data_IF_796919397135
#
_entry.id   IF_796919397135
#
_cell.length_a   1.000
_cell.length_b   1.000
_cell.length_c   1.000
_cell.angle_alpha   90.00
_cell.angle_beta   90.00
_cell.angle_gamma   90.00
#
_symmetry.space_group_name_H-M   'P 1'
#
loop_
_entity.id
_entity.type
_entity.pdbx_description
1 polymer ?
#
# COMPACT_ATOMS: atom_id res chain seq x y z
N UNK A 1 -17.87 -28.38 -37.26
CA UNK A 1 -18.95 -27.67 -36.56
C UNK A 1 -18.67 -27.80 -34.59
N UNK A 2 -18.45 -29.12 -34.17
CA UNK A 2 -18.86 -29.03 -32.67
C UNK A 2 -17.45 -28.44 -32.05
N UNK A 3 -16.43 -29.03 -33.06
CA UNK A 3 -15.26 -28.38 -32.44
C UNK A 3 -15.09 -27.03 -32.27
N UNK A 4 -15.71 -26.19 -32.99
CA UNK A 4 -15.45 -24.58 -32.77
C UNK A 4 -16.80 -24.48 -31.77
N UNK A 5 -17.83 -25.02 -31.62
CA UNK A 5 -18.66 -24.83 -30.42
C UNK A 5 -18.05 -24.75 -29.15
N UNK A 6 -17.24 -26.11 -28.81
CA UNK A 6 -16.58 -26.21 -27.88
C UNK A 6 -15.22 -25.11 -27.51
N UNK A 7 -15.02 -24.74 -28.50
CA UNK A 7 -13.76 -23.11 -28.59
C UNK A 7 -14.59 -22.18 -28.01
N UNK A 8 -15.57 -21.80 -28.45
CA UNK A 8 -16.44 -20.71 -28.09
C UNK A 8 -16.79 -20.96 -26.84
N UNK A 9 -17.32 -21.54 -26.31
CA UNK A 9 -18.01 -22.17 -24.88
C UNK A 9 -16.79 -21.99 -23.90
N UNK A 10 -15.70 -22.69 -24.51
CA UNK A 10 -14.32 -21.99 -23.48
C UNK A 10 -13.72 -20.44 -23.41
N UNK A 11 -13.59 -20.24 -24.67
CA UNK A 11 -13.34 -19.02 -24.45
C UNK A 11 -14.75 -17.66 -23.55
N UNK A 12 -15.46 -18.02 -24.00
CA UNK A 12 -16.47 -17.54 -23.06
C UNK A 12 -16.34 -17.78 -21.75
N UNK A 13 -16.14 -19.16 -21.39
CA UNK A 13 -16.36 -19.53 -20.00
C UNK A 13 -14.97 -18.93 -19.47
N UNK A 14 -13.68 -18.68 -19.90
CA UNK A 14 -12.39 -17.77 -19.49
C UNK A 14 -12.87 -16.31 -19.42
N UNK A 15 -13.35 -15.57 -20.22
CA UNK A 15 -14.06 -14.51 -20.50
C UNK A 15 -14.73 -13.75 -18.79
N UNK A 16 -15.67 -14.67 -18.83
CA UNK A 16 -16.88 -14.43 -17.56
C UNK A 16 -15.94 -15.00 -16.49
N UNK A 17 -15.34 -15.66 -16.30
CA UNK A 17 -14.64 -15.98 -14.80
C UNK A 17 -13.94 -14.89 -14.80
N UNK A 18 -12.51 -14.27 -15.72
CA UNK A 18 -12.17 -13.13 -15.55
C UNK A 18 -12.92 -12.28 -15.30
N UNK A 19 -13.60 -11.42 -15.74
CA UNK A 19 -14.84 -10.67 -15.39
C UNK A 19 -15.62 -10.67 -14.11
N UNK A 20 -15.73 -11.92 -13.43
CA UNK A 20 -16.10 -12.07 -11.88
C UNK A 20 -14.93 -11.73 -11.01
N UNK A 21 -13.77 -12.10 -11.52
CA UNK A 21 -12.63 -12.03 -10.66
C UNK A 21 -12.22 -10.54 -10.70
N UNK A 22 -12.49 -9.52 -11.59
CA UNK A 22 -11.98 -8.60 -11.86
C UNK A 22 -12.88 -7.66 -11.11
N UNK A 23 -14.46 -7.83 -10.69
CA UNK A 23 -15.73 -7.39 -10.39
C UNK A 23 -15.17 -7.33 -8.85
N UNK A 24 -15.01 -8.52 -8.45
CA UNK A 24 -15.00 -8.75 -6.97
C UNK A 24 -13.81 -7.96 -6.45
N UNK A 25 -12.12 -8.40 -7.23
CA UNK A 25 -11.48 -7.36 -7.21
C UNK A 25 -11.50 -5.96 -6.99
N UNK A 26 -12.62 -5.65 -7.70
CA UNK A 26 -12.75 -3.99 -8.00
C UNK A 26 -13.83 -3.67 -6.93
N UNK A 27 -14.59 -4.23 -6.35
CA UNK A 27 -15.57 -3.97 -5.51
C UNK A 27 -14.37 -3.88 -3.92
N UNK A 28 -13.90 -5.03 -3.50
CA UNK A 28 -13.24 -5.12 -2.75
C UNK A 28 -11.78 -4.19 -2.49
N UNK A 29 -11.34 -3.54 -3.82
CA UNK A 29 -9.85 -2.16 -3.45
C UNK A 29 -10.82 -1.30 -3.33
N UNK A 30 -12.26 -0.51 -3.66
CA UNK A 30 -12.88 0.28 -3.83
C UNK A 30 -13.52 0.29 -2.90
N UNK A 31 -13.88 -0.53 -1.43
CA UNK A 31 -14.73 -0.59 -0.61
C UNK A 31 -13.14 -0.24 0.35
N UNK A 32 -12.13 -1.17 0.24
CA UNK A 32 -10.87 -0.27 1.14
C UNK A 32 -10.71 0.92 1.37
N UNK A 33 -10.71 1.13 -0.42
CA UNK A 33 -10.49 2.87 -0.14
C UNK A 33 -11.50 3.73 0.40
N UNK A 34 -13.14 3.20 0.44
CA UNK A 34 -13.62 4.00 1.06
C UNK A 34 -13.66 4.09 2.30
N UNK A 35 -13.23 2.76 3.04
CA UNK A 35 -13.28 2.24 4.51
C UNK A 35 -12.11 3.61 4.48
N UNK A 36 -11.02 3.61 3.98
CA UNK A 36 -9.67 4.63 4.59
C UNK A 36 -10.53 6.24 4.26
N UNK A 37 -10.92 6.19 3.36
CA UNK A 37 -11.32 8.02 3.44
C UNK A 37 -12.33 8.30 4.30
N UNK A 38 -13.31 7.42 4.46
CA UNK A 38 -14.45 7.56 5.71
C UNK A 38 -13.66 7.67 7.33
N UNK A 39 -12.85 6.62 7.28
CA UNK A 39 -11.99 7.28 8.67
C UNK A 39 -11.23 8.42 8.57
N UNK A 40 -10.58 8.69 7.65
CA UNK A 40 -9.97 10.23 7.39
C UNK A 40 -10.81 11.25 7.56
N UNK A 41 -12.54 11.30 7.11
CA UNK A 41 -13.29 12.12 7.39
C UNK A 41 -14.12 11.98 8.81
N UNK A 42 -14.88 11.30 9.09
CA UNK A 42 -15.51 11.13 10.54
C UNK A 42 -14.97 11.31 12.08
N UNK A 43 -13.40 10.66 12.11
CA UNK A 43 -13.06 10.67 13.03
C UNK A 43 -11.51 10.95 13.17
N UNK A 44 -11.28 11.98 14.01
CA UNK A 44 -10.08 11.31 14.73
C UNK A 44 -9.10 10.71 14.46
N UNK A 45 -8.03 11.89 13.49
CA UNK A 45 -6.50 11.30 13.36
C UNK A 45 -5.85 11.46 14.50
N UNK A 46 -6.13 10.86 15.73
CA UNK A 46 -5.24 10.26 16.80
C UNK A 46 -5.65 8.52 16.59
N UNK A 47 -5.15 8.02 16.52
CA UNK A 47 -4.13 7.11 16.23
C UNK A 47 -3.54 6.79 17.76
N UNK A 48 -3.18 6.03 18.77
CA UNK A 48 -2.49 6.17 19.51
C UNK A 48 -1.27 6.98 18.98
N UNK A 49 -0.87 7.65 19.63
CA UNK A 49 0.48 8.21 19.35
C UNK A 49 1.60 7.59 20.11
N UNK A 50 1.45 6.57 19.24
CA UNK A 50 3.07 5.59 19.59
C UNK A 50 3.92 7.15 19.19
N UNK A 51 4.78 7.36 20.43
CA UNK A 51 5.77 8.52 20.69
C UNK A 51 6.82 8.49 19.27
N UNK A 52 7.22 9.38 18.08
CA UNK A 52 7.13 10.12 17.25
C UNK A 52 9.03 8.95 17.15
N UNK A 53 8.95 7.96 17.64
CA UNK A 53 10.82 7.51 18.12
C UNK A 53 10.92 6.53 16.38
N UNK A 54 11.09 7.46 15.27
CA UNK A 54 11.81 7.26 14.36
C UNK A 54 11.41 6.96 13.17
N UNK A 55 9.70 7.10 12.83
CA UNK A 55 9.02 7.10 11.44
C UNK A 55 9.96 8.26 10.29
N UNK A 56 10.54 7.66 9.33
CA UNK A 56 11.14 8.37 8.10
C UNK A 56 10.33 8.71 7.01
N UNK A 57 9.70 9.60 6.66
CA UNK A 57 9.16 10.04 5.91
C UNK A 57 9.78 10.21 4.10
N UNK A 58 9.35 9.04 3.32
CA UNK A 58 9.98 9.26 1.91
C UNK A 58 9.95 11.01 1.28
N UNK A 59 11.44 11.17 0.73
CA UNK A 59 11.43 12.35 0.74
C UNK A 59 10.93 12.91 -0.94
N UNK A 60 10.70 11.40 -1.54
CA UNK A 60 9.96 11.37 -2.95
C UNK A 60 8.65 12.39 -2.80
N UNK A 61 7.92 13.58 -3.54
CA UNK A 61 6.66 14.27 -3.30
C UNK A 61 5.54 12.76 -3.62
N UNK A 62 5.83 12.31 -4.53
CA UNK A 62 4.53 11.37 -4.67
C UNK A 62 4.66 10.44 -3.90
N UNK A 63 5.66 9.92 -3.22
CA UNK A 63 5.72 8.81 -2.74
C UNK A 63 5.18 9.04 -0.82
N UNK A 64 5.61 9.76 0.15
CA UNK A 64 5.82 10.36 0.92
C UNK A 64 5.41 9.03 2.14
N UNK A 65 5.56 8.01 1.69
CA UNK A 65 5.33 6.65 2.51
C UNK A 65 6.31 6.66 3.95
N UNK A 66 5.52 6.22 5.10
CA UNK A 66 6.02 5.95 6.41
C UNK A 66 7.25 4.91 6.50
N UNK A 67 8.38 4.95 6.91
CA UNK A 67 9.41 3.95 6.52
C UNK A 67 9.39 3.52 8.25
N UNK A 68 10.28 2.73 9.06
CA UNK A 68 10.78 2.91 9.78
C UNK A 68 12.36 3.02 9.80
N UNK A 69 12.37 3.25 11.01
CA UNK A 69 14.30 4.05 11.20
C UNK A 69 15.34 3.87 10.72
N UNK A 70 15.80 2.88 10.69
CA UNK A 70 16.81 1.90 10.30
C UNK A 70 16.18 1.65 8.88
N UNK A 71 15.06 1.86 7.69
CA UNK A 71 14.88 1.83 6.65
C UNK A 71 16.18 2.11 5.76
N UNK A 72 17.08 1.88 4.77
CA UNK A 72 17.86 3.18 4.13
C UNK A 72 16.74 3.06 2.25
N UNK A 73 16.04 2.12 2.59
CA UNK A 73 15.29 2.05 0.90
C UNK A 73 13.54 2.63 1.50
N UNK A 74 13.09 3.58 0.76
CA UNK A 74 11.40 3.56 0.72
C UNK A 74 10.67 1.90 0.61
N UNK A 75 9.86 1.44 1.44
CA UNK A 75 9.27 0.56 1.03
C UNK A 75 7.99 0.52 -0.13
N UNK A 76 7.55 1.09 -0.34
CA UNK A 76 7.05 1.98 -1.20
C UNK A 76 7.35 2.36 -2.66
N UNK A 77 8.38 2.44 -2.53
CA UNK A 77 8.98 3.50 -4.16
C UNK A 77 10.73 3.23 -4.45
N UNK A 78 11.34 2.73 -3.36
CA UNK A 78 12.55 1.88 -3.48
C UNK A 78 13.48 3.30 -3.41
N UNK A 79 13.17 4.25 -3.27
CA UNK A 79 13.87 5.76 -3.09
C UNK A 79 14.84 5.80 -1.88
N UNK A 80 16.03 6.40 -1.94
CA UNK A 80 17.20 6.13 -0.93
C UNK A 80 16.24 7.05 0.00
N UNK A 81 15.82 6.98 1.48
CA UNK A 81 15.77 7.72 2.91
C UNK A 81 16.78 8.29 3.27
N UNK A 82 17.40 9.21 3.01
CA UNK A 82 18.75 10.29 3.55
C UNK A 82 19.48 9.25 4.78
N UNK A 83 20.50 9.54 5.12
CA UNK A 83 21.41 9.23 6.28
C UNK A 83 20.88 9.84 7.71
N UNK A 84 19.59 10.49 7.87
CA UNK A 84 19.31 11.42 9.05
C UNK A 84 18.90 10.47 10.25
N UNK A 85 18.23 8.83 10.06
CA UNK A 85 18.20 8.19 10.44
C UNK A 85 19.40 7.78 11.42
N UNK A 86 20.78 8.16 10.75
CA UNK A 86 21.52 7.40 11.94
C UNK A 86 22.09 7.36 13.01
N UNK A 87 22.19 9.39 12.88
CA UNK A 87 22.73 10.44 13.77
C UNK A 87 22.37 10.21 14.91
N UNK A 88 20.77 10.27 15.32
CA UNK A 88 20.05 10.80 16.46
C UNK A 88 20.35 9.59 17.19
N UNK A 89 20.38 8.54 16.61
CA UNK A 89 20.26 7.44 18.32
C UNK A 89 21.72 7.21 18.69
N UNK A 90 22.83 7.36 17.68
CA UNK A 90 24.47 7.13 18.16
C UNK A 90 24.68 8.08 19.65
N UNK A 91 23.72 9.47 19.73
CA UNK A 91 23.90 10.24 20.70
C UNK A 91 23.17 10.25 22.07
N UNK A 92 22.09 9.33 21.88
CA UNK A 92 21.48 8.90 23.04
C UNK A 92 21.49 7.66 23.60
N UNK A 93 23.18 6.96 23.16
CA UNK A 93 24.07 5.61 23.84
C UNK A 93 25.19 6.41 24.44
N UNK A 94 25.74 7.62 24.79
CA UNK A 94 26.43 7.68 25.44
C UNK A 94 26.11 8.68 26.73
N UNK A 95 25.38 8.16 27.40
CA UNK A 95 25.67 9.00 28.63
C UNK A 95 24.57 7.91 29.61
#
# INVERSE_FOLDING_TARGET
MAEYLFGILVVVGVVAVAAVLFVVWGIVSLARLAIWTLKGLLGTARGPMEPLRGRLTCPGAMCRAGNPPTARFCRRCGRPLGERGYGAMRRAAAW
#
